data_IF_147338209934
#
_entry.id   IF_147338209934
#
_cell.length_a   1.000
_cell.length_b   1.000
_cell.length_c   1.000
_cell.angle_alpha   90.00
_cell.angle_beta   90.00
_cell.angle_gamma   90.00
#
_symmetry.space_group_name_H-M   'P 1'
#
loop_
_entity.id
_entity.type
_entity.pdbx_description
1 polymer ?
#
# COMPACT_ATOMS: atom_id res chain seq x y z
N UNK A 1 0.01 15.17 -22.21
CA UNK A 1 -0.52 14.95 -21.01
C UNK A 1 -2.05 13.82 -21.46
N UNK A 2 -2.73 14.82 -21.95
CA UNK A 2 -4.02 14.57 -22.49
C UNK A 2 -3.95 12.87 -23.06
N UNK A 3 -3.26 12.68 -24.14
CA UNK A 3 -3.32 11.60 -24.94
C UNK A 3 -3.21 10.68 -23.55
N UNK A 4 -1.97 10.99 -23.30
CA UNK A 4 -1.32 9.98 -22.42
C UNK A 4 -2.63 9.11 -20.90
N UNK A 5 -3.29 10.47 -21.07
CA UNK A 5 -4.28 9.85 -19.86
C UNK A 5 -5.33 8.87 -20.55
N UNK A 6 -5.94 9.11 -22.03
CA UNK A 6 -6.71 8.76 -22.93
C UNK A 6 -6.11 7.25 -22.78
N UNK A 7 -4.89 7.25 -23.51
CA UNK A 7 -4.02 5.54 -23.86
C UNK A 7 -3.89 4.86 -22.55
N UNK A 8 -3.82 5.47 -21.51
CA UNK A 8 -3.94 4.98 -20.74
C UNK A 8 -4.89 4.19 -19.86
N UNK A 9 -5.97 4.70 -19.99
CA UNK A 9 -7.57 4.19 -19.76
C UNK A 9 -7.99 3.28 -20.67
N UNK A 10 -7.31 3.05 -22.41
CA UNK A 10 -7.53 2.18 -23.21
C UNK A 10 -6.83 0.78 -22.90
N UNK A 11 -5.60 1.23 -22.14
CA UNK A 11 -4.98 -0.05 -21.79
C UNK A 11 -5.41 -0.56 -20.50
N UNK A 12 -6.00 0.11 -19.91
CA UNK A 12 -6.86 -0.58 -18.72
C UNK A 12 -7.69 -1.20 -18.94
N UNK A 13 -8.77 -1.13 -20.21
CA UNK A 13 -10.10 -1.61 -20.72
C UNK A 13 -9.86 -2.75 -21.94
N UNK A 14 -8.26 -2.49 -22.56
CA UNK A 14 -7.96 -3.81 -23.06
C UNK A 14 -7.50 -5.04 -22.25
N UNK A 15 -6.77 -4.52 -20.40
CA UNK A 15 -6.29 -5.52 -19.84
C UNK A 15 -8.16 -5.91 -18.99
N UNK A 16 -8.86 -4.86 -19.01
CA UNK A 16 -10.11 -5.72 -17.79
C UNK A 16 -11.01 -6.46 -19.16
N UNK A 17 -11.18 -6.22 -20.31
CA UNK A 17 -11.98 -6.96 -21.44
C UNK A 17 -10.80 -8.24 -21.91
N UNK A 18 -9.60 -8.55 -21.91
CA UNK A 18 -8.70 -9.72 -21.98
C UNK A 18 -8.96 -10.59 -20.84
N UNK A 19 -9.18 -9.74 -18.88
CA UNK A 19 -9.24 -10.93 -18.02
C UNK A 19 -10.43 -11.31 -18.48
N UNK A 20 -11.72 -10.92 -18.45
CA UNK A 20 -13.29 -11.42 -19.01
C UNK A 20 -13.20 -12.47 -19.84
N UNK A 21 -12.74 -12.23 -21.11
CA UNK A 21 -12.63 -13.34 -21.73
C UNK A 21 -12.05 -14.84 -21.55
N UNK A 22 -10.65 -14.59 -20.62
CA UNK A 22 -9.94 -15.30 -19.80
C UNK A 22 -11.10 -16.11 -18.72
N UNK A 23 -11.66 -15.36 -17.89
CA UNK A 23 -12.77 -15.96 -16.94
C UNK A 23 -14.28 -16.36 -17.60
N UNK A 24 -14.22 -15.81 -19.08
CA UNK A 24 -15.48 -16.61 -19.61
C UNK A 24 -16.90 -16.08 -18.88
N UNK A 25 -16.51 -14.67 -19.00
CA UNK A 25 -17.50 -13.30 -17.95
C UNK A 25 -17.54 -12.42 -19.34
N UNK A 26 -18.64 -12.08 -19.10
CA UNK A 26 -19.33 -10.50 -19.90
C UNK A 26 -19.32 -9.50 -19.20
N UNK A 27 -19.61 -8.15 -19.37
CA UNK A 27 -19.66 -7.08 -19.31
C UNK A 27 -20.97 -6.77 -18.03
N UNK A 28 -21.87 -7.95 -18.39
CA UNK A 28 -23.62 -7.68 -17.44
C UNK A 28 -23.13 -8.49 -16.23
N UNK A 29 -22.19 -9.40 -16.51
CA UNK A 29 -21.94 -10.20 -15.35
C UNK A 29 -20.66 -8.85 -14.12
N UNK A 30 -21.02 -7.97 -14.20
CA UNK A 30 -19.45 -7.27 -13.87
C UNK A 30 -20.55 -6.29 -13.25
N UNK A 31 -20.63 -6.02 -11.79
CA UNK A 31 -21.51 -4.88 -11.21
C UNK A 31 -20.02 -3.73 -11.42
N UNK A 32 -19.13 -3.56 -11.10
CA UNK A 32 -17.94 -2.49 -11.38
C UNK A 32 -16.69 -2.84 -11.48
N UNK A 33 -16.34 -2.00 -12.20
CA UNK A 33 -14.40 -2.15 -12.39
C UNK A 33 -13.64 -1.12 -11.28
N UNK A 34 -12.75 -1.03 -10.83
CA UNK A 34 -12.13 -0.39 -9.31
C UNK A 34 -10.37 -0.52 -10.38
N UNK A 35 -10.10 0.66 -9.96
CA UNK A 35 -8.33 0.72 -10.41
C UNK A 35 -7.87 1.91 -10.11
N UNK A 36 -6.55 2.05 -9.81
CA UNK A 36 -6.28 3.45 -9.13
C UNK A 36 -5.78 4.65 -10.20
N UNK A 37 -5.32 4.31 -11.50
CA UNK A 37 -4.61 4.60 -12.32
C UNK A 37 -3.22 4.97 -12.32
N UNK A 38 -2.93 5.69 -12.50
CA UNK A 38 -1.16 6.03 -12.37
C UNK A 38 -1.02 7.26 -11.83
N UNK A 39 0.07 7.00 -10.56
CA UNK A 39 0.38 8.27 -10.21
C UNK A 39 1.38 9.20 -10.83
N UNK A 40 1.04 10.48 -11.00
CA UNK A 40 2.24 10.77 -11.90
C UNK A 40 2.52 11.94 -11.09
N UNK A 41 1.79 12.55 -9.92
CA UNK A 41 2.36 13.28 -8.72
C UNK A 41 1.16 13.09 -7.64
N UNK A 42 1.84 12.90 -6.28
CA UNK A 42 1.48 13.28 -4.94
C UNK A 42 1.92 13.76 -4.02
N UNK A 43 1.25 15.07 -3.37
CA UNK A 43 2.35 15.67 -2.16
C UNK A 43 1.64 15.02 -0.91
N UNK A 44 1.75 14.65 0.03
CA UNK A 44 1.20 14.23 1.59
C UNK A 44 0.74 16.03 2.20
N UNK A 45 -0.06 15.30 3.44
CA UNK A 45 0.09 17.14 3.90
C UNK A 45 0.88 17.75 4.82
N UNK A 46 1.02 18.97 4.65
CA UNK A 46 2.04 20.10 5.28
C UNK A 46 1.38 20.53 5.87
N UNK A 47 1.31 20.01 7.75
CA UNK A 47 0.91 20.46 8.87
C UNK A 47 1.16 21.45 9.52
N UNK A 48 2.55 22.12 9.29
CA UNK A 48 2.84 23.37 9.62
C UNK A 48 1.96 24.49 8.66
N UNK A 49 2.07 24.35 7.47
CA UNK A 49 1.16 25.53 6.57
C UNK A 49 -0.16 25.46 6.89
N UNK A 50 -0.77 23.94 7.37
CA UNK A 50 -1.99 23.82 7.53
C UNK A 50 -2.86 24.40 8.89
N UNK A 51 -1.74 25.02 9.81
CA UNK A 51 -1.51 25.44 10.79
C UNK A 51 -1.51 27.06 11.08
N UNK A 52 -0.64 27.30 10.05
CA UNK A 52 -0.32 28.49 9.68
C UNK A 52 -1.61 29.40 8.95
N UNK A 53 -1.93 28.43 7.77
CA UNK A 53 -3.40 28.99 7.13
C UNK A 53 -4.57 28.81 7.87
N UNK A 54 -4.41 28.25 9.31
CA UNK A 54 -5.87 28.35 10.20
C UNK A 54 -5.67 29.49 11.03
N UNK A 55 -4.45 29.76 11.11
CA UNK A 55 -4.19 31.21 12.23
C UNK A 55 -4.36 32.18 11.44
N UNK A 56 -4.30 32.34 9.97
CA UNK A 56 -4.87 33.56 9.65
C UNK A 56 -6.03 33.88 9.38
N UNK A 57 -6.84 33.08 9.94
CA UNK A 57 -8.50 33.32 9.45
C UNK A 57 -9.19 32.78 8.37
N UNK A 58 -8.28 33.10 7.40
CA UNK A 58 -8.93 33.05 5.78
C UNK A 58 -10.18 31.59 5.72
N UNK A 59 -10.97 32.12 5.58
CA UNK A 59 -12.33 30.91 4.89
C UNK A 59 -11.79 30.77 3.22
N UNK A 60 -10.92 31.07 2.99
CA UNK A 60 -10.98 30.96 1.21
C UNK A 60 -10.48 29.50 1.02
N UNK A 61 -11.70 28.71 0.37
CA UNK A 61 -11.41 27.29 -0.19
C UNK A 61 -10.36 26.94 -1.09
N UNK A 62 -10.16 28.35 -1.88
CA UNK A 62 -8.76 28.44 -3.38
C UNK A 62 -7.89 28.01 -2.47
N UNK A 63 -7.35 29.73 -1.38
CA UNK A 63 -6.07 29.27 -0.70
C UNK A 63 -5.29 28.68 -0.03
N UNK A 64 -6.62 27.36 0.71
CA UNK A 64 -6.08 26.14 1.18
C UNK A 64 -5.20 25.58 0.17
N UNK A 65 -5.36 25.00 -1.25
CA UNK A 65 -4.24 24.85 -2.24
C UNK A 65 -3.22 25.31 -2.35
N UNK A 66 -3.22 26.88 -2.75
CA UNK A 66 -2.40 27.26 -3.30
C UNK A 66 -1.40 28.46 -1.89
N UNK A 67 -1.96 28.81 -1.11
CA UNK A 67 -1.59 28.95 0.32
C UNK A 67 -1.23 28.15 1.09
N UNK A 68 -2.49 27.00 2.17
CA UNK A 68 -2.12 26.10 3.31
C UNK A 68 -1.67 24.76 2.07
N UNK A 69 -1.46 23.81 3.18
CA UNK A 69 -0.46 22.95 3.09
C UNK A 69 -1.45 21.92 2.73
N UNK A 70 -2.72 21.88 2.53
CA UNK A 70 -3.66 20.66 1.78
C UNK A 70 -2.91 19.43 0.89
N UNK A 71 -2.81 18.14 0.62
CA UNK A 71 -2.63 17.32 -0.31
C UNK A 71 -3.16 17.40 -1.57
N UNK A 72 -2.43 17.31 -2.21
CA UNK A 72 -2.84 17.09 -3.64
C UNK A 72 -2.42 15.81 -4.29
N UNK A 73 -2.72 15.36 -5.74
CA UNK A 73 -1.95 14.70 -6.51
C UNK A 73 -2.84 14.85 -7.78
N UNK A 74 -2.08 14.24 -8.97
CA UNK A 74 -2.53 14.17 -10.68
C UNK A 74 -2.31 12.62 -10.69
N UNK A 75 -3.50 12.00 -10.51
CA UNK A 75 -3.39 10.80 -11.12
C UNK A 75 -4.39 10.66 -12.72
N UNK A 76 -4.05 9.67 -13.57
CA UNK A 76 -4.15 9.74 -15.14
C UNK A 76 -4.75 7.68 -15.42
N UNK A 77 -5.05 7.38 -16.63
CA UNK A 77 -6.17 6.63 -16.92
C UNK A 77 -7.55 7.15 -16.67
N UNK A 78 -8.34 7.81 -17.60
CA UNK A 78 -9.45 8.18 -17.81
C UNK A 78 -10.43 7.11 -17.69
N UNK A 79 -11.28 7.31 -16.98
CA UNK A 79 -12.27 6.02 -16.43
C UNK A 79 -14.02 6.51 -17.28
N UNK A 80 -13.87 7.67 -18.26
CA UNK A 80 -14.91 7.17 -19.20
C UNK A 80 -14.55 6.87 -20.29
N UNK A 81 -13.37 6.52 -20.75
CA UNK A 81 -12.73 5.51 -21.58
C UNK A 81 -12.77 4.18 -21.43
N UNK A 82 -12.66 3.68 -19.96
CA UNK A 82 -12.53 1.91 -19.38
C UNK A 82 -14.10 2.05 -19.46
N UNK A 83 -15.06 3.04 -19.08
CA UNK A 83 -16.58 3.15 -19.24
C UNK A 83 -16.60 2.03 -20.00
N UNK A 84 -16.36 3.10 -21.52
CA UNK A 84 -17.51 3.39 -23.09
C UNK A 84 -16.83 1.92 -23.21
N UNK A 85 -15.30 1.69 -23.25
CA UNK A 85 -14.83 0.47 -24.21
C UNK A 85 -15.10 -0.59 -23.61
N UNK A 86 -15.48 -0.76 -22.18
CA UNK A 86 -16.05 -2.04 -21.29
C UNK A 86 -17.31 -2.75 -21.20
N UNK A 87 -17.78 -1.46 -21.64
CA UNK A 87 -19.47 -1.12 -20.78
C UNK A 87 -19.76 -1.90 -19.45
N UNK A 88 -18.76 -1.39 -18.61
CA UNK A 88 -19.15 -1.22 -17.38
C UNK A 88 -18.43 -0.17 -16.56
N UNK A 89 -19.32 -0.35 -15.30
CA UNK A 89 -19.36 1.17 -14.60
C UNK A 89 -17.97 0.97 -13.89
N UNK A 90 -17.11 2.25 -13.96
CA UNK A 90 -15.98 2.33 -13.66
C UNK A 90 -15.49 3.41 -12.71
N UNK A 91 -14.88 2.99 -11.59
CA UNK A 91 -14.55 3.73 -10.48
C UNK A 91 -12.99 3.91 -10.33
N UNK A 92 -12.11 5.27 -10.00
CA UNK A 92 -11.11 5.01 -10.08
C UNK A 92 -10.94 6.89 -9.10
N UNK A 93 -9.49 7.11 -9.12
CA UNK A 93 -9.12 8.75 -8.53
C UNK A 93 -9.97 8.69 -7.06
N UNK A 94 -9.61 7.39 -6.46
CA UNK A 94 -9.96 7.55 -4.76
C UNK A 94 -8.98 8.50 -4.23
N UNK A 95 -7.93 9.07 -4.06
CA UNK A 95 -7.29 9.95 -3.63
C UNK A 95 -8.25 11.47 -3.16
N UNK A 96 -8.60 11.95 -4.35
CA UNK A 96 -9.09 13.43 -4.32
C UNK A 96 -9.90 13.64 -3.08
N UNK A 97 -10.66 12.88 -2.89
CA UNK A 97 -11.72 13.42 -1.73
C UNK A 97 -11.20 12.84 -0.18
N UNK A 98 -10.10 12.04 -0.63
CA UNK A 98 -9.32 11.90 1.09
C UNK A 98 -8.21 13.10 1.27
N UNK A 99 -8.07 13.78 -0.02
CA UNK A 99 -7.08 15.07 -0.12
C UNK A 99 -8.26 15.71 0.55
N UNK A 100 -9.01 16.01 -0.02
CA UNK A 100 -9.64 17.57 0.03
C UNK A 100 -10.46 17.59 1.76
N UNK A 101 -10.05 16.27 2.62
CA UNK A 101 -10.35 16.03 4.04
C UNK A 101 -9.15 16.13 5.09
N UNK A 102 -8.22 16.96 4.18
CA UNK A 102 -7.22 17.03 5.31
C UNK A 102 -6.14 15.81 4.98
N UNK A 103 -6.33 14.35 4.42
CA UNK A 103 -5.84 13.08 4.72
C UNK A 103 -4.43 13.11 3.40
N UNK A 104 -3.66 12.38 3.29
CA UNK A 104 -2.71 11.62 3.11
C UNK A 104 -2.96 11.38 1.08
N UNK A 105 -4.17 10.81 1.47
CA UNK A 105 -4.73 9.76 0.69
C UNK A 105 -4.15 8.47 0.31
N UNK A 106 -3.35 8.05 1.13
CA UNK A 106 -2.41 7.24 1.30
C UNK A 106 -2.05 6.29 2.71
N UNK A 107 -2.15 5.16 3.07
CA UNK A 107 -2.04 4.23 2.14
C UNK A 107 -3.53 3.95 1.82
N UNK A 108 -4.17 2.91 1.46
CA UNK A 108 -5.65 3.13 0.69
C UNK A 108 -5.85 1.27 1.58
N UNK A 109 -4.70 0.12 1.13
CA UNK A 109 -4.94 -0.74 1.49
C UNK A 109 -5.60 -0.77 2.90
N UNK A 110 -5.64 -0.35 4.26
CA UNK A 110 -7.26 -0.61 5.02
C UNK A 110 -8.00 -0.42 5.19
N UNK A 111 -8.70 -0.35 4.06
CA UNK A 111 -10.17 -0.73 3.84
C UNK A 111 -10.53 -1.67 3.12
N UNK A 112 -9.45 -2.18 2.16
CA UNK A 112 -9.83 -3.81 2.05
C UNK A 112 -9.44 -4.58 3.29
N UNK A 113 -8.11 -4.16 4.16
CA UNK A 113 -7.81 -5.45 5.21
C UNK A 113 -9.10 -4.79 6.57
N UNK A 114 -9.90 -4.06 6.71
CA UNK A 114 -10.92 -3.73 7.30
C UNK A 114 -11.87 -4.81 6.42
N UNK A 115 -12.32 -4.79 5.29
CA UNK A 115 -13.41 -6.16 5.18
C UNK A 115 -13.55 -7.25 5.76
N UNK A 116 -12.55 -8.13 5.27
CA UNK A 116 -12.90 -9.74 6.32
C UNK A 116 -12.41 -9.70 7.45
N UNK A 117 -11.46 -8.58 8.20
CA UNK A 117 -10.68 -9.21 9.70
C UNK A 117 -11.28 -8.60 10.70
N UNK A 118 -12.49 -7.59 10.17
CA UNK A 118 -13.34 -6.95 11.20
C UNK A 118 -14.01 -7.54 12.20
N UNK A 119 -14.45 -8.54 11.77
CA UNK A 119 -14.87 -9.67 12.17
C UNK A 119 -14.69 -10.84 12.93
N UNK A 120 -12.96 -10.55 12.81
CA UNK A 120 -12.35 -11.91 13.65
C UNK A 120 -11.89 -12.20 15.21
N UNK A 121 -13.05 -11.31 15.73
CA UNK A 121 -13.43 -11.33 17.42
C UNK A 121 -12.25 -10.57 18.10
N UNK A 122 -11.81 -10.04 17.24
CA UNK A 122 -10.76 -9.10 18.36
C UNK A 122 -9.71 -8.56 17.34
N UNK A 123 -8.90 -7.32 17.47
CA UNK A 123 -8.01 -6.63 16.28
C UNK A 123 -7.43 -7.56 15.50
N UNK A 124 -6.73 -7.23 14.43
CA UNK A 124 -5.57 -8.17 13.44
C UNK A 124 -4.72 -7.22 12.85
N UNK A 125 -2.95 -7.49 12.59
CA UNK A 125 -2.27 -6.84 11.98
C UNK A 125 -2.15 -7.37 10.83
N UNK A 126 -2.74 -6.65 9.73
CA UNK A 126 -2.10 -6.86 8.53
C UNK A 126 -1.06 -6.55 8.46
N UNK A 127 0.32 -7.01 7.17
CA UNK A 127 1.23 -6.96 7.25
C UNK A 127 2.03 -6.88 5.59
N UNK A 128 2.14 -5.87 5.33
CA UNK A 128 2.18 -6.01 3.60
C UNK A 128 4.16 -5.84 3.29
N UNK A 129 5.01 -6.80 3.08
CA UNK A 129 6.26 -6.75 2.94
C UNK A 129 6.57 -6.56 1.16
N UNK A 130 6.96 -5.58 0.64
CA UNK A 130 7.35 -5.31 -0.66
C UNK A 130 8.93 -4.71 -0.76
N UNK A 131 8.89 -3.51 -1.85
CA UNK A 131 10.33 -2.97 -0.99
C UNK A 131 10.40 -1.63 0.14
N UNK A 132 9.06 -1.59 0.41
CA UNK A 132 9.05 -1.19 1.87
C UNK A 132 8.30 -2.00 2.50
N UNK A 133 8.83 -2.31 4.00
CA UNK A 133 7.27 -2.90 4.92
C UNK A 133 6.08 -1.84 5.42
N UNK A 134 4.92 -2.29 5.41
CA UNK A 134 4.00 -1.62 6.17
C UNK A 134 2.98 -2.49 7.16
N UNK A 135 2.72 -1.92 7.68
CA UNK A 135 1.43 -2.78 8.78
C UNK A 135 0.41 -2.12 8.91
N UNK A 136 -0.76 -2.78 8.95
CA UNK A 136 -1.96 -2.14 9.73
C UNK A 136 -2.52 -2.90 10.72
N UNK A 137 -3.05 -1.88 11.74
CA UNK A 137 -3.62 -1.91 12.76
C UNK A 137 -4.91 -2.28 12.62
N UNK A 138 -6.21 -3.66 12.02
CA UNK A 138 -7.48 -3.31 11.95
C UNK A 138 -8.06 -3.85 13.28
N UNK A 139 -9.11 -3.09 13.73
CA UNK A 139 -10.29 -2.80 14.30
C UNK A 139 -11.64 -3.17 13.70
N UNK A 140 -12.71 -3.54 14.64
CA UNK A 140 -14.30 -3.63 13.98
C UNK A 140 -14.71 -2.09 14.31
N UNK A 141 -13.46 -0.98 15.44
CA UNK A 141 -13.96 0.72 15.43
C UNK A 141 -12.78 0.82 14.26
N UNK A 142 -13.11 1.10 13.32
CA UNK A 142 -12.53 2.15 11.90
C UNK A 142 -11.76 3.59 12.89
N UNK A 143 -12.17 3.90 14.13
CA UNK A 143 -11.13 5.19 14.85
C UNK A 143 -10.01 4.69 15.79
N UNK A 144 -10.32 3.01 15.90
CA UNK A 144 -9.04 2.22 16.23
C UNK A 144 -7.81 1.76 15.14
N UNK A 145 -7.96 2.05 14.23
CA UNK A 145 -6.85 1.47 13.26
C UNK A 145 -5.92 2.25 13.04
N UNK A 146 -5.08 1.78 12.62
CA UNK A 146 -3.56 2.44 12.22
C UNK A 146 -2.78 1.43 11.13
N UNK A 147 -2.33 2.55 10.87
CA UNK A 147 -1.36 2.20 9.40
C UNK A 147 0.23 3.03 9.61
N UNK A 148 0.91 2.37 9.20
CA UNK A 148 2.46 3.06 9.35
C UNK A 148 3.23 2.20 8.54
N UNK A 149 4.68 2.75 8.10
CA UNK A 149 5.88 1.66 7.35
C UNK A 149 6.72 1.70 8.54
N UNK A 150 6.95 0.07 8.68
CA UNK A 150 7.69 -0.80 9.53
C UNK A 150 9.65 -0.69 9.20
N UNK A 151 9.94 -0.25 8.20
CA UNK A 151 11.11 -0.10 7.86
C UNK A 151 11.29 -0.71 6.15
N UNK A 152 12.86 -1.36 5.81
CA UNK A 152 12.61 -1.36 4.61
C UNK A 152 11.93 -3.39 4.38
N UNK A 153 11.30 -4.09 3.79
CA UNK A 153 11.11 -4.98 3.23
C UNK A 153 12.55 -5.67 2.43
N UNK A 154 12.28 -5.73 1.11
CA UNK A 154 13.33 -6.40 0.16
C UNK A 154 14.04 -5.45 -0.75
N UNK A 155 14.10 -3.75 -0.35
CA UNK A 155 14.54 -2.92 -1.41
C UNK A 155 16.22 -3.09 -1.20
N UNK A 156 16.58 -3.41 0.35
CA UNK A 156 18.14 -3.40 0.14
C UNK A 156 18.29 -4.37 -0.34
N UNK A 157 17.64 -5.44 0.12
CA UNK A 157 18.27 -7.25 -0.47
C UNK A 157 18.08 -7.02 -1.84
N UNK A 158 17.07 -6.97 -2.40
CA UNK A 158 17.28 -6.64 -4.11
C UNK A 158 18.28 -5.64 -5.04
N UNK A 159 18.71 -4.41 -3.89
CA UNK A 159 19.56 -3.93 -4.18
C UNK A 159 21.14 -4.46 -4.13
N UNK A 160 21.49 -5.27 -2.71
CA UNK A 160 22.74 -6.21 -2.90
C UNK A 160 22.51 -7.22 -4.27
N UNK A 161 21.44 -7.90 -4.12
CA UNK A 161 21.80 -8.92 -5.30
C UNK A 161 22.06 -8.42 -6.68
N UNK A 162 21.09 -7.50 -7.24
CA UNK A 162 21.85 -6.22 -8.34
C UNK A 162 23.17 -5.91 -8.30
N UNK A 163 23.90 -5.61 -7.35
CA UNK A 163 25.34 -4.95 -7.25
C UNK A 163 26.18 -6.18 -6.94
N UNK A 164 26.03 -7.51 -6.61
CA UNK A 164 26.90 -8.49 -5.82
C UNK A 164 26.56 -9.17 -7.24
N UNK A 165 25.27 -9.82 -7.50
CA UNK A 165 25.46 -10.86 -8.44
C UNK A 165 24.38 -11.02 -9.75
N UNK A 166 24.12 -9.19 -10.13
CA UNK A 166 23.37 -9.09 -11.13
C UNK A 166 22.12 -9.79 -11.51
N UNK A 167 21.61 -10.62 -10.51
CA UNK A 167 20.07 -10.68 -10.08
C UNK A 167 18.85 -9.71 -9.69
N UNK A 168 18.14 -9.92 -9.68
CA UNK A 168 16.65 -8.54 -9.16
C UNK A 168 16.83 -9.06 -8.02
N UNK A 169 16.80 -10.07 -7.76
CA UNK A 169 16.41 -10.59 -6.03
C UNK A 169 16.83 -11.70 -5.33
N UNK A 170 16.91 -11.89 -3.99
CA UNK A 170 16.91 -13.37 -3.87
C UNK A 170 15.69 -14.19 -3.38
N UNK A 171 16.08 -15.06 -4.29
CA UNK A 171 15.08 -15.93 -4.52
C UNK A 171 14.91 -17.17 -3.64
N UNK A 172 13.43 -17.09 -3.09
CA UNK A 172 13.20 -17.73 -2.03
C UNK A 172 13.97 -17.82 -0.34
N UNK A 173 14.92 -16.85 -0.61
CA UNK A 173 16.15 -16.34 0.27
C UNK A 173 16.85 -17.40 0.16
N UNK A 174 17.45 -18.05 -0.61
CA UNK A 174 18.71 -19.24 -0.80
C UNK A 174 19.55 -18.42 -0.27
N UNK A 175 20.10 -17.40 -1.15
CA UNK A 175 21.41 -16.71 -0.19
C UNK A 175 21.56 -16.16 0.81
N UNK A 176 20.71 -15.99 1.28
CA UNK A 176 20.24 -15.18 3.29
C UNK A 176 20.54 -16.48 3.83
N UNK A 177 19.75 -18.14 3.40
CA UNK A 177 19.95 -18.61 4.42
C UNK A 177 21.43 -19.47 4.73
N UNK A 178 22.01 -19.19 3.80
CA UNK A 178 23.51 -19.68 3.59
C UNK A 178 24.36 -18.24 4.22
N UNK A 179 24.00 -17.53 5.00
CA UNK A 179 25.15 -16.39 5.57
C UNK A 179 24.89 -16.66 6.58
N UNK A 180 26.00 -15.77 7.36
CA UNK A 180 25.66 -15.29 9.02
C UNK A 180 25.26 -14.07 8.92
N UNK A 181 24.43 -13.60 9.84
CA UNK A 181 24.27 -12.42 9.75
C UNK A 181 25.35 -11.67 10.50
N UNK A 182 25.68 -10.26 10.20
CA UNK A 182 26.84 -9.21 10.36
C UNK A 182 26.40 -8.77 11.69
N UNK A 183 26.68 -9.16 13.04
CA UNK A 183 25.93 -8.62 13.99
C UNK A 183 26.33 -6.91 14.12
N UNK A 184 27.18 -6.49 13.78
CA UNK A 184 27.90 -5.01 13.61
C UNK A 184 27.28 -3.93 12.86
N UNK A 185 26.46 -4.66 11.47
CA UNK A 185 26.00 -4.25 10.75
C UNK A 185 24.07 -3.89 10.89
N UNK A 186 23.93 -5.34 11.83
CA UNK A 186 22.64 -5.62 12.42
C UNK A 186 22.18 -4.62 13.06
N UNK A 187 23.29 -3.90 14.34
CA UNK A 187 23.38 -3.24 15.68
C UNK A 187 23.18 -1.69 14.94
N UNK A 188 24.13 -1.00 13.48
CA UNK A 188 24.33 -0.11 12.82
C UNK A 188 22.44 0.30 12.30
N UNK A 189 22.25 -0.89 11.72
CA UNK A 189 20.67 -0.12 11.21
C UNK A 189 19.36 -0.18 12.09
N UNK A 190 19.52 -0.76 13.33
CA UNK A 190 18.20 -0.94 14.13
C UNK A 190 18.62 0.65 14.62
N UNK A 191 19.64 1.66 14.93
CA UNK A 191 20.04 2.74 15.63
C UNK A 191 19.53 3.77 14.19
N UNK A 192 19.26 3.52 13.11
CA UNK A 192 18.70 4.75 12.07
C UNK A 192 17.73 5.46 12.67
N UNK A 193 17.69 6.85 12.25
CA UNK A 193 16.91 7.89 13.02
C UNK A 193 15.46 7.89 12.35
N UNK A 194 15.18 6.65 11.10
CA UNK A 194 13.96 6.22 10.96
C UNK A 194 13.13 5.72 12.17
N UNK A 195 13.83 4.96 13.40
CA UNK A 195 12.76 4.30 14.21
C UNK A 195 12.73 5.75 15.31
N UNK A 196 13.11 6.52 15.28
CA UNK A 196 12.77 7.67 16.22
C UNK A 196 11.41 8.02 15.80
N UNK A 197 11.09 8.06 14.76
CA UNK A 197 9.79 8.54 13.94
C UNK A 197 8.46 7.54 15.11
N UNK A 198 7.49 8.21 15.17
CA UNK A 198 6.65 7.60 15.72
C UNK A 198 5.12 7.99 14.93
N UNK A 199 4.12 6.89 14.49
CA UNK A 199 3.38 6.81 14.15
C UNK A 199 2.37 8.14 13.47
N UNK A 200 1.91 8.49 12.88
CA UNK A 200 1.59 8.13 11.64
C UNK A 200 3.16 8.46 10.51
N UNK A 201 4.00 7.09 10.38
CA UNK A 201 4.96 7.32 9.72
C UNK A 201 5.12 6.55 8.48
N UNK A 202 6.29 6.98 7.47
CA UNK A 202 6.78 6.55 6.29
C UNK A 202 7.80 6.52 5.44
N UNK A 203 8.43 5.18 5.31
CA UNK A 203 9.93 5.21 5.06
C UNK A 203 10.39 6.16 3.49
N UNK A 204 10.56 6.78 3.68
CA UNK A 204 11.36 7.74 2.23
C UNK A 204 12.48 7.06 1.67
N UNK A 205 12.44 6.72 0.39
CA UNK A 205 13.60 7.08 -0.77
C UNK A 205 14.85 7.09 0.08
N UNK A 206 15.09 8.16 0.84
CA UNK A 206 16.41 8.83 1.94
C UNK A 206 16.97 7.94 2.92
N UNK A 207 15.64 6.72 3.40
CA UNK A 207 15.78 6.44 4.47
C UNK A 207 16.63 5.00 4.29
N UNK A 208 16.11 4.23 3.72
CA UNK A 208 16.44 2.74 2.90
C UNK A 208 16.58 2.49 1.01
N UNK A 209 16.63 3.62 1.08
CA UNK A 209 17.29 3.67 -0.90
C UNK A 209 18.71 3.16 -1.16
N UNK A 210 18.85 3.18 -2.36
CA UNK A 210 19.92 3.25 -3.26
C UNK A 210 21.08 3.60 -2.09
N UNK A 211 21.18 4.78 -2.16
CA UNK A 211 22.42 5.65 -1.79
C UNK A 211 22.86 5.16 -0.34
N UNK A 212 21.73 4.69 0.45
CA UNK A 212 21.85 4.18 1.59
C UNK A 212 22.76 2.78 2.13
N UNK A 213 22.20 2.08 0.71
CA UNK A 213 22.61 0.27 0.42
C UNK A 213 23.58 0.80 0.02
N UNK A 214 24.51 1.34 -1.28
CA UNK A 214 25.44 1.60 -1.46
C UNK A 214 26.79 2.22 -0.26
N UNK A 215 26.15 2.51 0.73
CA UNK A 215 27.15 2.98 1.57
C UNK A 215 27.33 1.84 2.13
N UNK A 216 26.50 0.99 2.66
CA UNK A 216 26.67 -0.63 3.31
C UNK A 216 27.61 -1.10 2.45
N UNK A 217 27.36 -0.77 1.32
CA UNK A 217 28.51 -2.59 0.21
C UNK A 217 29.88 -1.46 0.22
N UNK A 218 29.91 -0.27 0.08
CA UNK A 218 31.33 0.10 0.69
C UNK A 218 32.12 -0.08 1.93
N UNK A 219 31.06 -0.16 2.93
CA UNK A 219 31.65 -0.01 4.35
C UNK A 219 32.06 -1.65 4.23
N UNK A 220 31.30 -2.62 3.67
CA UNK A 220 31.55 -3.97 3.91
C UNK A 220 31.77 -4.54 2.40
N UNK A 221 32.62 -3.90 2.03
CA UNK A 221 33.00 -4.38 0.21
C UNK A 221 33.36 -5.75 0.68
N UNK A 222 34.46 -6.07 1.76
CA UNK A 222 34.75 -7.76 1.49
C UNK A 222 34.51 -8.25 2.27
N UNK A 223 32.89 -8.27 2.64
CA UNK A 223 31.64 -9.25 3.33
C UNK A 223 31.28 -10.02 2.08
N UNK A 224 31.29 -10.92 2.77
CA UNK A 224 30.85 -12.36 1.69
C UNK A 224 28.63 -11.44 1.40
N UNK A 225 28.71 -12.41 0.24
CA UNK A 225 27.03 -11.45 -0.38
C UNK A 225 26.09 -12.12 0.83
N UNK A 226 26.28 -13.41 0.94
CA UNK A 226 25.08 -14.08 1.32
C UNK A 226 25.27 -14.12 3.02
N UNK A 227 26.68 -13.01 3.85
CA UNK A 227 26.26 -12.43 5.21
C UNK A 227 25.24 -11.49 4.76
N UNK A 228 25.70 -10.54 4.02
CA UNK A 228 24.38 -9.02 3.78
C UNK A 228 23.71 -9.44 3.79
N UNK A 229 23.05 -10.25 3.41
CA UNK A 229 22.33 -10.50 2.60
C UNK A 229 21.07 -11.25 4.13
N UNK A 230 21.91 -12.36 4.31
CA UNK A 230 21.03 -12.59 5.78
C UNK A 230 21.17 -11.44 7.14
N UNK A 231 22.19 -10.88 6.84
CA UNK A 231 22.01 -9.25 7.89
C UNK A 231 20.78 -8.66 7.71
N UNK A 232 20.82 -8.02 5.62
CA UNK A 232 19.68 -7.26 5.52
C UNK A 232 18.20 -8.44 5.96
N UNK A 233 17.94 -9.53 5.47
CA UNK A 233 17.36 -10.33 5.81
C UNK A 233 16.24 -10.41 7.26
N UNK A 234 17.59 -10.35 8.22
CA UNK A 234 16.80 -10.32 9.71
C UNK A 234 16.62 -8.76 9.98
N UNK A 235 17.07 -7.86 9.15
CA UNK A 235 17.12 -6.46 10.08
C UNK A 235 15.42 -6.22 9.83
N UNK A 236 15.10 -6.22 8.44
CA UNK A 236 13.68 -7.03 7.54
C UNK A 236 12.49 -7.30 9.06
N UNK A 237 12.78 -8.39 9.35
CA UNK A 237 12.25 -8.87 10.62
C UNK A 237 12.28 -8.24 11.80
N UNK A 238 13.52 -7.91 12.12
CA UNK A 238 13.60 -7.10 13.52
C UNK A 238 12.65 -5.48 13.06
N UNK A 239 12.66 -5.00 12.08
CA UNK A 239 12.21 -3.40 12.10
C UNK A 239 10.48 -3.96 12.20
N UNK A 240 9.96 -4.71 11.82
CA UNK A 240 8.52 -5.49 11.87
C UNK A 240 8.42 -5.64 13.60
N UNK A 241 9.08 -6.40 13.77
CA UNK A 241 8.75 -6.85 15.39
C UNK A 241 8.93 -5.54 16.04
N UNK A 242 10.08 -4.96 15.83
CA UNK A 242 10.31 -3.20 16.72
C UNK A 242 8.97 -2.50 16.61
N UNK A 243 8.34 -2.54 15.84
CA UNK A 243 7.72 -1.54 15.17
C UNK A 243 6.16 -2.28 15.91
N UNK A 244 5.87 -3.53 16.02
CA UNK A 244 5.31 -3.86 16.96
C UNK A 244 5.07 -4.04 18.22
N UNK A 245 6.20 -3.96 18.84
CA UNK A 245 6.57 -4.04 20.00
C UNK A 245 6.40 -2.55 20.25
N UNK A 246 6.89 -1.49 19.77
CA UNK A 246 6.79 -0.21 20.27
C UNK A 246 5.27 0.67 20.09
N UNK A 247 4.58 0.32 19.09
CA UNK A 247 3.31 0.93 18.76
C UNK A 247 1.82 0.27 18.63
N UNK A 248 2.39 -1.33 18.14
CA UNK A 248 1.42 -1.49 18.37
C UNK A 248 0.67 -2.47 19.59
N UNK A 249 1.57 -3.16 20.44
CA UNK A 249 1.17 -4.32 21.74
C UNK A 249 1.10 -3.37 23.17
N UNK A 250 1.70 -2.51 23.01
CA UNK A 250 0.85 -1.17 24.32
C UNK A 250 -0.47 -0.49 23.89
N UNK A 251 -1.04 -0.80 23.05
CA UNK A 251 -2.02 -0.05 22.23
C UNK A 251 -3.37 -1.12 22.55
N UNK A 252 -2.95 -2.85 21.95
CA UNK A 252 -3.91 -3.68 22.08
C UNK A 252 -3.26 -4.70 22.26
N UNK A 253 -4.51 -6.23 22.45
CA UNK A 253 -3.94 -7.59 22.21
C UNK A 253 -4.75 -7.65 21.10
N UNK A 254 -3.41 -8.31 20.63
CA UNK A 254 -3.44 -9.12 19.21
C UNK A 254 -3.02 -10.78 19.14
N UNK A 255 -3.34 -11.44 18.42
CA UNK A 255 -2.96 -12.75 18.96
C UNK A 255 -2.25 -13.32 17.18
N UNK A 256 -2.68 -12.44 16.58
CA UNK A 256 -1.74 -12.76 14.93
C UNK A 256 -1.26 -11.72 14.17
N UNK A 257 -0.19 -11.84 13.15
CA UNK A 257 -0.27 -11.20 12.27
C UNK A 257 -0.28 -12.29 10.78
N UNK A 258 -1.04 -10.69 9.78
CA UNK A 258 -1.14 -11.65 8.51
C UNK A 258 -0.54 -10.78 7.41
N UNK A 259 0.70 -11.27 7.01
CA UNK A 259 1.74 -11.07 6.19
C UNK A 259 1.21 -11.42 4.42
N UNK A 260 1.23 -10.60 3.84
CA UNK A 260 1.29 -10.52 2.25
C UNK A 260 2.19 -9.32 1.59
N UNK A 261 2.08 -9.46 0.24
CA UNK A 261 3.13 -8.73 -0.50
C UNK A 261 4.47 -10.22 -1.05
N UNK A 262 5.19 -9.41 -1.86
CA UNK A 262 6.19 -10.51 -3.00
C UNK A 262 7.39 -11.08 -1.73
N UNK A 263 7.55 -10.63 -0.52
CA UNK A 263 8.77 -11.47 0.24
C UNK A 263 7.85 -12.45 1.24
N UNK A 264 6.99 -12.83 1.29
CA UNK A 264 6.03 -13.86 1.89
C UNK A 264 6.36 -15.16 1.15
N UNK A 265 7.28 -14.78 0.15
CA UNK A 265 7.92 -16.10 -0.80
C UNK A 265 9.28 -16.19 -0.57
N UNK A 266 9.89 -15.13 0.62
CA UNK A 266 11.41 -15.54 0.74
C UNK A 266 11.11 -16.48 2.29
N UNK A 267 11.46 -17.65 2.32
CA UNK A 267 11.14 -18.54 3.42
C UNK A 267 12.23 -18.17 4.23
N UNK A 268 13.57 -17.53 4.43
CA UNK A 268 13.97 -17.02 5.36
C UNK A 268 13.86 -15.81 5.69
N UNK A 269 13.19 -14.64 5.11
CA UNK A 269 12.38 -13.54 5.78
C UNK A 269 10.96 -14.69 6.76
N UNK A 270 10.53 -15.07 6.05
CA UNK A 270 9.38 -15.61 6.46
C UNK A 270 9.36 -16.33 8.35
N UNK A 271 10.96 -17.31 8.12
CA UNK A 271 11.61 -17.92 9.34
C UNK A 271 11.67 -17.07 10.40
N UNK A 272 12.87 -16.00 9.91
CA UNK A 272 13.25 -15.18 11.00
C UNK A 272 12.12 -14.12 11.77
N UNK A 273 11.07 -13.59 10.63
CA UNK A 273 9.59 -13.07 11.74
C UNK A 273 9.18 -14.60 12.34
N UNK A 274 9.07 -15.62 11.70
CA UNK A 274 8.18 -16.38 12.55
C UNK A 274 8.71 -16.58 13.89
N UNK A 275 9.67 -16.55 14.10
CA UNK A 275 10.60 -17.30 15.34
C UNK A 275 11.03 -15.61 16.07
N UNK A 276 10.56 -14.48 15.96
CA UNK A 276 10.24 -13.45 16.54
C UNK A 276 9.11 -13.37 17.11
N UNK A 277 7.95 -13.26 16.03
CA UNK A 277 6.86 -13.39 16.51
C UNK A 277 6.19 -14.55 17.42
N UNK A 278 6.88 -15.37 17.24
CA UNK A 278 6.45 -16.60 18.72
C UNK A 278 6.69 -16.09 19.74
N UNK A 279 8.21 -15.42 19.95
CA UNK A 279 8.66 -15.03 21.40
C UNK A 279 7.69 -13.65 22.22
N UNK A 280 6.49 -13.21 21.02
CA UNK A 280 5.76 -12.26 21.56
C UNK A 280 4.27 -13.13 21.78
N UNK A 281 4.25 -14.35 21.52
CA UNK A 281 3.14 -15.20 21.34
C UNK A 281 2.06 -14.80 20.17
N UNK A 282 2.74 -14.44 19.03
CA UNK A 282 1.68 -13.83 18.19
C UNK A 282 1.83 -15.27 17.08
N UNK A 283 1.01 -15.45 16.33
CA UNK A 283 0.93 -16.30 14.90
C UNK A 283 1.20 -15.72 13.98
N UNK A 284 1.74 -16.46 13.12
CA UNK A 284 2.55 -15.53 11.90
C UNK A 284 1.51 -16.17 10.56
N UNK A 285 0.64 -15.90 9.92
CA UNK A 285 -0.15 -16.32 8.88
C UNK A 285 0.23 -15.41 7.49
N UNK A 286 -0.08 -16.17 6.52
CA UNK A 286 -0.17 -15.45 5.19
C UNK A 286 -1.72 -15.23 4.79
N UNK A 287 -2.14 -13.94 3.86
CA UNK A 287 -3.22 -13.56 3.80
C UNK A 287 -3.45 -14.43 2.64
N UNK A 288 -3.31 -15.26 1.76
CA UNK A 288 -3.22 -16.60 1.16
C UNK A 288 -4.86 -17.30 2.04
N UNK A 289 -4.46 -17.84 3.06
CA UNK A 289 -5.22 -18.47 3.91
C UNK A 289 -6.56 -17.97 4.33
N UNK A 290 -6.86 -16.52 3.89
CA UNK A 290 -7.73 -15.96 3.98
C UNK A 290 -8.90 -15.85 2.78
N UNK A 291 -7.96 -16.11 1.81
CA UNK A 291 -9.18 -15.69 0.39
C UNK A 291 -8.64 -14.67 -0.31
N UNK A 292 -7.44 -14.46 0.34
CA UNK A 292 -6.47 -13.11 -0.35
C UNK A 292 -5.15 -13.21 -0.70
N UNK A 293 -4.99 -13.72 -1.73
CA UNK A 293 -4.01 -14.22 -2.64
C UNK A 293 -2.66 -12.58 -2.62
N UNK A 294 -1.73 -12.88 -2.07
CA UNK A 294 -0.76 -11.86 -1.50
C UNK A 294 -0.46 -10.89 -2.92
N UNK A 295 -0.31 -11.66 -3.63
CA UNK A 295 0.44 -11.46 -4.96
C UNK A 295 -0.48 -10.40 -5.80
N UNK A 296 -2.28 -10.26 -5.64
CA UNK A 296 -3.52 -9.87 -6.15
C UNK A 296 -4.22 -8.92 -4.92
N UNK A 297 -3.69 -8.90 -3.87
CA UNK A 297 -4.22 -8.03 -3.03
C UNK A 297 -4.35 -6.18 -2.91
N UNK A 298 -3.44 -5.86 -3.90
CA UNK A 298 -3.77 -4.47 -4.09
C UNK A 298 -4.86 -4.36 -5.73
N UNK A 299 -5.11 -5.50 -6.23
CA UNK A 299 -5.80 -5.04 -7.50
C UNK A 299 -7.18 -5.63 -6.80
N UNK A 300 -7.76 -6.52 -5.52
CA UNK A 300 -8.65 -6.80 -4.96
C UNK A 300 -8.74 -5.38 -4.11
N UNK A 301 -7.81 -4.99 -3.48
CA UNK A 301 -8.68 -3.37 -2.77
C UNK A 301 -9.08 -2.50 -4.15
N UNK A 302 -8.48 -2.59 -4.70
CA UNK A 302 -9.31 -1.45 -5.88
C UNK A 302 -11.08 -1.62 -6.49
N UNK A 303 -10.87 -3.15 -6.20
CA UNK A 303 -12.34 -3.94 -6.95
C UNK A 303 -13.01 -3.54 -5.49
N UNK A 304 -12.45 -3.19 -4.30
CA UNK A 304 -13.31 -3.74 -3.22
C UNK A 304 -13.92 -2.03 -3.16
N UNK A 305 -12.81 -1.24 -2.95
CA UNK A 305 -13.16 0.17 -2.92
C UNK A 305 -14.00 1.01 -4.11
N UNK A 306 -14.46 0.21 -4.99
CA UNK A 306 -14.87 0.52 -6.08
C UNK A 306 -16.53 0.06 -5.82
N UNK A 307 -16.62 -1.15 -5.58
CA UNK A 307 -18.12 -1.63 -4.95
C UNK A 307 -18.50 -0.73 -4.01
N UNK A 308 -17.69 -0.66 -2.59
CA UNK A 308 -17.91 0.58 -1.47
C UNK A 308 -18.33 1.96 -2.18
N UNK A 309 -17.59 2.74 -3.31
CA UNK A 309 -17.66 3.52 -3.74
C UNK A 309 -19.31 3.49 -4.71
N UNK A 310 -19.68 2.32 -5.16
CA UNK A 310 -20.77 2.69 -5.76
C UNK A 310 -21.80 2.38 -5.01
N UNK A 311 -21.43 1.85 -3.94
CA UNK A 311 -23.16 1.36 -2.70
C UNK A 311 -22.89 2.91 -1.81
N UNK A 312 -22.36 3.86 -1.93
CA UNK A 312 -22.37 4.81 -0.81
C UNK A 312 -21.46 4.67 0.49
N UNK A 313 -20.78 3.23 0.57
CA UNK A 313 -19.81 3.04 1.69
C UNK A 313 -18.52 4.22 2.29
N UNK A 314 -18.77 4.25 3.01
CA UNK A 314 -17.22 4.92 3.37
C UNK A 314 -15.96 4.06 3.26
N UNK A 315 -15.40 4.63 2.63
CA UNK A 315 -14.39 3.47 2.15
C UNK A 315 -12.99 4.44 2.72
N UNK A 316 -12.51 5.49 3.23
CA UNK A 316 -11.41 5.92 3.60
C UNK A 316 -11.68 5.32 5.21
N UNK A 317 -10.21 5.24 6.06
CA UNK A 317 -9.83 5.70 7.14
C UNK A 317 -9.37 6.08 8.00
N UNK A 318 -10.03 7.30 8.34
CA UNK A 318 -9.73 8.55 9.09
C UNK A 318 -8.64 8.64 9.91
N UNK A 319 -8.69 7.62 10.41
CA UNK A 319 -7.57 7.45 11.85
C UNK A 319 -6.43 6.67 11.38
N UNK A 320 -6.40 6.11 9.90
CA UNK A 320 -4.72 6.13 9.30
C UNK A 320 -4.32 6.80 7.90
N UNK A 321 -5.17 7.69 7.26
CA UNK A 321 -5.04 8.76 6.24
C UNK A 321 -4.43 10.44 6.79
N UNK A 322 -5.53 10.11 8.09
CA UNK A 322 -5.68 11.89 9.02
C UNK A 322 -6.54 12.32 8.25
N UNK A 323 -7.41 11.89 7.89
CA UNK A 323 -8.62 13.01 7.25
C UNK A 323 -9.63 12.72 8.41
N UNK A 324 -10.02 14.32 8.06
CA UNK A 324 -11.15 14.80 9.30
C UNK A 324 -12.30 14.01 9.46
N UNK A 325 -12.90 13.40 8.08
CA UNK A 325 -13.89 12.70 8.42
C UNK A 325 -14.29 11.05 7.17
N UNK A 326 -15.13 10.62 7.71
CA UNK A 326 -15.89 9.43 6.58
C UNK A 326 -15.95 10.41 5.34
N UNK A 327 -15.70 9.18 4.19
CA UNK A 327 -16.02 9.51 3.11
C UNK A 327 -15.93 8.88 2.47
N UNK A 328 -16.83 8.39 1.15
CA UNK A 328 -16.90 7.96 -0.40
C UNK A 328 -15.88 8.20 -1.14
N UNK A 329 -14.93 7.37 -1.20
CA UNK A 329 -13.70 7.51 -2.44
C UNK A 329 -14.01 6.88 -3.22
N UNK A 330 -13.26 7.96 -4.39
CA UNK A 330 -13.80 7.11 -6.23
C UNK A 330 -14.54 8.01 -6.88
N UNK A 331 -14.26 8.16 -7.77
CA UNK A 331 -15.28 9.12 -9.35
C UNK A 331 -15.56 8.25 -9.84
N UNK A 332 -17.32 7.95 -10.30
CA UNK A 332 -17.51 6.97 -10.78
C UNK A 332 -17.92 7.33 -12.45
N UNK A 333 -17.35 6.56 -13.37
CA UNK A 333 -17.94 6.71 -14.86
C UNK A 333 -19.12 5.64 -14.88
N UNK A 334 -20.76 6.24 -15.09
CA UNK A 334 -21.65 4.99 -15.68
C UNK A 334 -21.38 4.74 -16.95
N UNK A 335 -21.23 3.06 -16.78
CA UNK A 335 -21.46 2.38 -18.21
C UNK A 335 -22.38 2.93 -19.37
N UNK A 336 -22.20 2.94 -20.39
CA UNK A 336 -22.99 3.69 -21.52
C UNK A 336 -24.39 2.74 -21.63
N UNK A 337 -24.27 1.52 -21.61
CA UNK A 337 -25.41 0.58 -21.48
C UNK A 337 -26.28 0.60 -20.25
N UNK A 338 -26.22 1.34 -19.22
CA UNK A 338 -26.90 1.97 -18.00
C UNK A 338 -27.65 3.39 -18.39
N UNK A 339 -27.33 3.77 -19.67
CA UNK A 339 -28.38 5.27 -19.77
C UNK A 339 -29.32 4.83 -20.37
N UNK A 340 -30.62 5.90 -19.80
CA UNK A 340 -31.93 5.48 -19.80
C UNK A 340 -31.56 6.66 -21.01
N UNK A 341 -32.87 5.97 -22.12
CA UNK A 341 -33.27 6.73 -23.00
C UNK A 341 -32.10 6.46 -24.49
N UNK A 342 -31.12 5.62 -24.33
CA UNK A 342 -30.24 5.32 -25.11
C UNK A 342 -30.36 3.85 -26.22
N UNK A 343 -31.54 3.60 -26.17
CA UNK A 343 -31.97 2.84 -27.08
C UNK A 343 -31.52 2.74 -28.57
N UNK A 344 -30.78 1.54 -28.66
CA UNK A 344 -29.63 1.30 -29.74
C UNK A 344 -30.45 1.67 -31.10
N UNK A 345 -30.04 2.98 -32.34
CA UNK A 345 -29.61 2.71 -33.67
C UNK A 345 -28.40 2.91 -33.85
N UNK A 346 -27.54 2.88 -33.21
CA UNK A 346 -25.97 3.27 -34.28
C UNK A 346 -25.93 1.84 -35.05
N UNK A 347 -26.69 1.77 -36.06
CA UNK A 347 -26.70 0.91 -37.46
C UNK A 347 -25.05 1.41 -37.99
N UNK A 348 -24.66 0.21 -37.98
CA UNK A 348 -23.00 0.38 -38.82
C UNK A 348 -22.96 1.76 -39.82
#
# INVERSE_FOLDING_TARGET
MTRVNYAAGALFAEAANALLLKAGLKAEDIDVIGYDGQTVYQEPPDRPKNAEYAASGSESLVEKWTKGGWPCGFFIAESGVVAALTQITTVTQFRPVDHALGGSGAPLMQYLDFVPFRGDGGPTVTLNIGGIANLQLVDRDRSKMMAFDTGPGNVMIDHVMRARTGKSYDKDGELAAKGKAIEALLEQMQKHEFFERKPPRSAWRLDFGASYADRILEQYKDAETEDLLATLTLFTASSIERSLVDFILPRTTITKVVASGGCVRNATLMNNLRQKLEKLGLDLRVSDEFGLPAVYKEAIKFATMAFAAKRGLANNIPAASGAESFAVLGKLSMAPRLAKNGEAELKN
#
